data_IF_739480526247
#
_entry.id   IF_739480526247
#
_cell.length_a   1.000
_cell.length_b   1.000
_cell.length_c   1.000
_cell.angle_alpha   90.00
_cell.angle_beta   90.00
_cell.angle_gamma   90.00
#
_symmetry.space_group_name_H-M   'P 1'
#
loop_
_entity.id
_entity.type
_entity.pdbx_description
1 polymer ?
#
# COMPACT_ATOMS: atom_id res chain seq x y z
N UNK A 1 17.42 -15.65 -18.22
CA UNK A 1 16.15 -15.45 -18.17
C UNK A 1 15.58 -14.60 -17.54
N UNK A 2 15.55 -14.66 -15.48
CA UNK A 2 15.55 -13.84 -14.58
C UNK A 2 16.27 -12.24 -14.18
N UNK A 3 17.46 -13.03 -14.31
CA UNK A 3 18.14 -12.01 -14.33
C UNK A 3 18.29 -10.30 -15.68
N UNK A 4 17.98 -10.76 -16.97
CA UNK A 4 18.20 -10.09 -17.83
C UNK A 4 16.73 -9.50 -17.92
N UNK A 5 15.76 -9.84 -17.49
CA UNK A 5 14.11 -8.91 -16.73
C UNK A 5 14.61 -8.52 -16.14
N UNK A 6 15.19 -8.38 -14.75
CA UNK A 6 15.61 -7.31 -13.62
C UNK A 6 16.40 -6.08 -14.67
N UNK A 7 17.57 -7.31 -15.51
CA UNK A 7 18.55 -6.04 -16.14
C UNK A 7 17.98 -5.09 -16.92
N UNK A 8 16.87 -5.33 -17.79
CA UNK A 8 15.94 -4.57 -18.69
C UNK A 8 15.08 -3.53 -17.78
N UNK A 9 14.14 -3.74 -16.40
CA UNK A 9 13.88 -3.18 -15.48
C UNK A 9 14.85 -1.77 -15.32
N UNK A 10 15.86 -2.36 -14.27
CA UNK A 10 16.86 -1.03 -14.04
C UNK A 10 17.27 0.08 -15.56
N UNK A 11 17.06 -0.30 -16.39
CA UNK A 11 17.14 0.59 -17.56
C UNK A 11 16.24 1.37 -17.48
N UNK A 12 14.79 1.60 -17.34
CA UNK A 12 13.52 2.57 -17.30
C UNK A 12 13.06 3.07 -16.03
N UNK A 13 12.54 3.93 -16.41
CA UNK A 13 12.20 4.87 -14.97
C UNK A 13 13.00 5.46 -14.11
N UNK A 14 12.96 4.54 -12.78
CA UNK A 14 13.49 4.64 -11.43
C UNK A 14 14.22 3.32 -11.68
N UNK A 15 14.26 2.62 -12.32
CA UNK A 15 14.66 1.24 -12.34
C UNK A 15 16.03 0.76 -11.54
N UNK A 16 16.97 2.06 -12.14
CA UNK A 16 17.96 2.25 -11.60
C UNK A 16 18.61 2.66 -10.40
N UNK A 17 17.49 2.87 -9.80
CA UNK A 17 17.48 3.24 -8.17
C UNK A 17 16.84 2.32 -7.19
N UNK A 18 16.81 0.78 -7.52
CA UNK A 18 15.83 -0.10 -7.08
C UNK A 18 16.78 -1.18 -6.49
N UNK A 19 16.62 -1.75 -5.50
CA UNK A 19 17.04 -3.24 -5.62
C UNK A 19 17.10 -4.26 -6.64
N UNK A 20 17.73 -5.43 -6.30
CA UNK A 20 17.00 -6.39 -7.22
C UNK A 20 15.66 -7.55 -6.35
N UNK A 21 15.83 -6.78 -5.25
CA UNK A 21 14.41 -7.71 -4.45
C UNK A 21 12.81 -5.67 -4.88
N UNK A 22 13.39 -5.14 -5.11
CA UNK A 22 12.36 -4.04 -4.94
C UNK A 22 12.06 -4.29 -6.54
N UNK A 23 12.83 -4.80 -7.48
CA UNK A 23 12.64 -4.51 -8.61
C UNK A 23 11.59 -6.11 -8.83
N UNK A 24 11.88 -6.63 -8.54
CA UNK A 24 11.12 -8.41 -8.33
C UNK A 24 9.58 -7.99 -7.70
N UNK A 25 9.51 -7.79 -6.22
CA UNK A 25 8.86 -7.22 -6.02
C UNK A 25 7.48 -6.59 -6.86
N UNK A 26 8.19 -5.52 -7.55
CA UNK A 26 7.49 -4.95 -8.90
C UNK A 26 6.78 -6.10 -9.35
N UNK A 27 7.30 -6.25 -10.39
CA UNK A 27 7.32 -7.12 -11.40
C UNK A 27 6.37 -8.61 -10.75
N UNK A 28 6.81 -9.23 -9.73
CA UNK A 28 5.64 -10.12 -8.57
C UNK A 28 3.89 -9.00 -9.01
N UNK A 29 4.13 -7.99 -8.77
CA UNK A 29 2.30 -7.32 -8.56
C UNK A 29 2.23 -7.19 -9.72
N UNK A 30 2.79 -6.96 -11.07
CA UNK A 30 2.68 -6.47 -12.56
C UNK A 30 2.06 -7.76 -12.78
N UNK A 31 2.57 -9.42 -12.36
CA UNK A 31 2.66 -10.37 -13.04
C UNK A 31 0.56 -10.64 -12.64
N UNK A 32 0.48 -10.21 -11.79
CA UNK A 32 -0.85 -10.31 -10.77
C UNK A 32 -1.87 -9.71 -11.17
N UNK A 33 -1.62 -8.26 -11.69
CA UNK A 33 -2.51 -7.51 -12.58
C UNK A 33 -2.41 -7.84 -13.74
N UNK A 34 -1.71 -9.06 -14.66
CA UNK A 34 -1.91 -9.02 -15.76
C UNK A 34 -3.05 -10.30 -15.87
N UNK A 35 -2.77 -11.19 -14.46
CA UNK A 35 -3.51 -12.62 -14.61
C UNK A 35 -5.22 -11.87 -14.11
N UNK A 36 -5.35 -10.96 -13.31
CA UNK A 36 -6.40 -10.39 -13.25
C UNK A 36 -7.27 -10.59 -14.31
N UNK A 37 -6.50 -9.23 -15.37
CA UNK A 37 -7.32 -9.29 -16.63
C UNK A 37 -7.35 -10.64 -17.47
N UNK A 38 -6.16 -11.54 -17.80
CA UNK A 38 -6.01 -12.84 -18.37
C UNK A 38 -7.34 -13.45 -17.89
N UNK A 39 -7.80 -13.65 -16.69
CA UNK A 39 -8.54 -14.49 -15.78
C UNK A 39 -10.16 -13.79 -15.67
N UNK A 40 -10.17 -12.51 -15.99
CA UNK A 40 -11.59 -11.68 -16.15
C UNK A 40 -11.48 -11.50 -14.72
N UNK A 41 -11.30 -11.18 -13.55
CA UNK A 41 -11.06 -11.31 -12.19
C UNK A 41 -11.50 -9.83 -11.65
N UNK A 42 -12.28 -9.32 -11.40
CA UNK A 42 -13.09 -7.98 -11.29
C UNK A 42 -12.83 -7.48 -10.16
N UNK A 43 -12.59 -8.16 -9.04
CA UNK A 43 -11.83 -7.67 -7.84
C UNK A 43 -11.50 -8.60 -7.27
N UNK A 44 -9.86 -8.26 -6.32
CA UNK A 44 -9.10 -9.14 -5.97
C UNK A 44 -8.54 -8.76 -4.62
N UNK A 45 -8.13 -9.33 -3.58
CA UNK A 45 -7.54 -9.28 -2.06
C UNK A 45 -5.68 -9.67 -2.96
N UNK A 46 -4.73 -8.87 -2.81
CA UNK A 46 -3.45 -8.98 -3.14
C UNK A 46 -2.48 -9.27 -1.59
N UNK A 47 -1.88 -9.97 -1.38
CA UNK A 47 -1.09 -10.38 -0.37
C UNK A 47 0.35 -10.66 -0.63
N UNK A 48 0.92 -10.08 0.16
CA UNK A 48 2.67 -10.86 -0.15
C UNK A 48 2.62 -11.90 1.14
N UNK A 49 3.23 -12.64 1.06
CA UNK A 49 3.86 -13.80 1.96
C UNK A 49 4.46 -14.06 3.57
N UNK A 50 4.53 -12.34 3.70
CA UNK A 50 4.85 -12.19 4.84
C UNK A 50 3.85 -11.59 5.79
N UNK A 51 2.45 -11.81 5.41
CA UNK A 51 1.28 -11.22 6.06
C UNK A 51 0.95 -12.12 6.80
N UNK A 52 0.40 -11.71 8.33
CA UNK A 52 -0.43 -12.57 9.32
C UNK A 52 -1.46 -12.32 9.28
N UNK A 53 -2.57 -13.33 8.46
CA UNK A 53 -3.77 -13.32 8.55
C UNK A 53 -4.44 -14.27 9.90
N UNK A 54 -5.58 -13.69 10.67
CA UNK A 54 -6.56 -14.42 11.63
C UNK A 54 -7.85 -14.14 11.06
N UNK A 55 -8.83 -14.81 12.40
CA UNK A 55 -10.33 -14.55 12.05
C UNK A 55 -10.68 -13.87 11.25
N UNK A 56 -9.88 -12.66 12.12
CA UNK A 56 -11.15 -11.06 10.91
C UNK A 56 -11.06 -11.08 9.70
N UNK A 57 -10.35 -11.66 9.36
CA UNK A 57 -9.46 -11.99 7.75
C UNK A 57 -10.60 -13.02 7.27
N UNK A 58 -10.38 -13.90 7.79
CA UNK A 58 -11.08 -14.81 7.79
C UNK A 58 -12.99 -14.83 7.65
N UNK A 59 -13.47 -13.88 8.50
CA UNK A 59 -14.23 -13.13 8.39
C UNK A 59 -14.79 -12.48 7.50
N UNK A 60 -13.72 -11.64 7.20
CA UNK A 60 -14.13 -10.57 5.62
C UNK A 60 -14.06 -11.28 4.29
N UNK A 61 -13.50 -12.02 4.30
CA UNK A 61 -13.92 -12.97 3.15
C UNK A 61 -15.14 -13.92 3.21
N UNK A 62 -15.84 -14.54 4.40
CA UNK A 62 -17.09 -15.28 4.27
C UNK A 62 -18.25 -14.28 4.55
N UNK A 63 -18.01 -13.28 4.47
CA UNK A 63 -19.06 -12.09 4.40
C UNK A 63 -19.33 -11.00 3.12
N UNK A 64 -17.86 -11.07 2.51
CA UNK A 64 -18.08 -10.29 1.20
C UNK A 64 -18.70 -11.21 -0.01
N UNK A 65 -19.55 -10.38 -0.42
CA UNK A 65 -20.50 -10.69 -1.36
C UNK A 65 -20.72 -9.72 -2.03
N UNK A 66 -21.47 -9.70 -3.13
CA UNK A 66 -21.98 -8.85 -4.52
C UNK A 66 -22.76 -7.23 -3.70
N UNK A 67 -23.74 -7.51 -2.88
CA UNK A 67 -23.66 -6.23 -2.72
C UNK A 67 -22.92 -5.37 -1.64
N UNK A 68 -21.85 -5.96 -0.89
CA UNK A 68 -20.44 -5.75 -0.35
C UNK A 68 -19.43 -5.36 -1.61
N UNK A 69 -18.99 -5.81 -2.58
CA UNK A 69 -18.82 -5.31 -3.33
C UNK A 69 -19.21 -3.71 -4.24
N UNK A 70 -20.93 -3.78 -4.33
CA UNK A 70 -21.24 -2.57 -4.80
C UNK A 70 -20.88 -1.43 -3.98
N UNK A 71 -20.00 -1.56 -2.76
CA UNK A 71 -19.80 -0.11 -2.16
C UNK A 71 -18.69 0.08 -2.21
N UNK A 72 -17.65 -0.71 -2.92
CA UNK A 72 -16.40 -0.32 -3.24
C UNK A 72 -16.33 0.72 -4.78
N UNK A 73 -15.54 1.74 -4.37
CA UNK A 73 -15.45 2.37 -6.05
C UNK A 73 -13.96 1.83 -6.97
N UNK A 74 -14.13 1.80 -8.32
CA UNK A 74 -13.09 1.28 -8.55
C UNK A 74 -11.88 1.79 -8.88
N UNK A 75 -11.80 3.50 -8.79
CA UNK A 75 -10.55 4.34 -8.61
C UNK A 75 -10.43 4.78 -6.76
N UNK A 76 -10.76 4.08 -5.89
CA UNK A 76 -10.29 3.73 -4.61
C UNK A 76 -8.96 2.32 -4.30
N UNK A 77 -8.02 2.54 -3.46
CA UNK A 77 -7.34 1.66 -3.12
C UNK A 77 -7.84 1.25 -1.55
N UNK A 78 -8.28 0.43 -1.20
CA UNK A 78 -8.53 -0.56 -0.02
C UNK A 78 -7.19 -0.60 0.31
N UNK A 79 -6.93 -0.62 1.45
CA UNK A 79 -5.61 -1.20 2.39
C UNK A 79 -6.23 -2.27 3.21
N UNK A 80 -6.12 -3.14 3.58
CA UNK A 80 -6.06 -4.45 4.62
C UNK A 80 -4.86 -4.12 5.82
N UNK A 81 -3.82 -3.45 5.48
CA UNK A 81 -3.28 -3.26 6.76
C UNK A 81 -1.46 -3.18 6.51
N UNK A 82 -0.99 -3.15 6.87
CA UNK A 82 0.87 -3.11 6.88
C UNK A 82 1.38 -1.79 7.04
N UNK A 83 0.46 -0.69 7.55
CA UNK A 83 0.94 0.48 7.75
C UNK A 83 1.62 0.49 9.43
N UNK A 84 1.34 -0.63 10.28
CA UNK A 84 2.03 -0.53 11.41
C UNK A 84 3.06 -1.14 11.68
N UNK A 85 3.48 -0.75 12.57
CA UNK A 85 5.32 -1.17 13.13
C UNK A 85 6.47 -0.54 11.99
N UNK A 86 5.61 0.22 10.79
CA UNK A 86 6.69 1.09 10.14
C UNK A 86 7.42 2.44 11.04
N UNK A 87 8.60 2.73 11.19
CA UNK A 87 9.46 3.82 12.27
C UNK A 87 8.93 4.80 13.07
N UNK A 88 8.90 4.44 14.59
CA UNK A 88 8.13 5.75 14.80
C UNK A 88 7.54 7.47 13.97
N UNK A 89 6.16 6.64 13.60
CA UNK A 89 5.55 7.87 12.94
C UNK A 89 5.79 7.98 11.77
N UNK A 90 4.90 8.34 10.68
CA UNK A 90 3.87 9.37 10.69
C UNK A 90 1.85 8.71 10.32
N UNK A 91 1.62 8.73 11.70
CA UNK A 91 0.41 8.75 11.24
C UNK A 91 -0.51 8.91 9.94
N UNK A 92 -0.71 7.91 9.13
CA UNK A 92 -2.04 7.77 8.17
C UNK A 92 -2.93 8.78 9.24
N UNK A 93 -3.83 9.82 9.16
CA UNK A 93 -4.66 10.18 9.70
C UNK A 93 -5.37 9.80 8.99
N UNK A 94 -6.83 8.58 9.93
CA UNK A 94 -8.09 8.88 9.06
C UNK A 94 -9.52 9.37 9.21
N UNK A 95 -10.12 9.34 8.03
CA UNK A 95 -11.03 10.26 8.70
C UNK A 95 -12.23 9.61 9.64
N UNK A 96 -12.75 10.49 10.39
CA UNK A 96 -13.85 9.86 11.26
C UNK A 96 -15.07 9.90 10.94
N UNK A 97 -15.76 10.64 9.40
CA UNK A 97 -16.56 10.71 8.83
C UNK A 97 -16.80 9.73 7.61
N UNK A 98 -15.61 10.03 6.81
CA UNK A 98 -15.10 9.64 5.02
C UNK A 98 -15.22 7.88 5.64
N UNK A 99 -15.95 6.55 5.40
CA UNK A 99 -15.82 5.52 5.65
C UNK A 99 -16.23 4.71 4.88
N UNK A 100 -16.70 3.96 4.02
CA UNK A 100 -16.97 2.49 3.67
C UNK A 100 -16.47 1.02 4.49
N UNK A 101 -18.54 0.67 5.00
CA UNK A 101 -18.17 -0.38 5.79
C UNK A 101 -18.58 -1.31 4.72
N UNK A 102 -17.29 -2.32 4.54
CA UNK A 102 -17.45 -3.37 3.64
C UNK A 102 -17.10 -4.97 4.52
N UNK A 103 -18.42 -6.03 4.43
CA UNK A 103 -18.32 -7.15 5.34
C UNK A 103 -18.05 -6.80 6.10
N UNK A 104 -16.90 -7.33 7.22
CA UNK A 104 -16.73 -7.27 9.01
C UNK A 104 -15.80 -5.52 8.65
N UNK A 105 -15.28 -4.62 7.82
CA UNK A 105 -14.51 -4.00 7.99
C UNK A 105 -14.86 -2.63 7.62
N UNK A 106 -14.38 -1.45 8.74
CA UNK A 106 -14.81 -0.28 7.95
C UNK A 106 -13.57 0.61 7.88
N UNK A 107 -13.28 0.16 6.38
CA UNK A 107 -12.51 1.14 5.90
C UNK A 107 -12.73 2.70 6.03
N UNK A 108 -11.32 3.33 6.37
CA UNK A 108 -11.49 5.10 6.63
C UNK A 108 -10.47 5.48 5.81
N UNK A 109 -11.08 6.52 5.33
CA UNK A 109 -10.36 7.51 4.43
C UNK A 109 -8.82 7.91 4.61
N UNK A 110 -7.87 7.85 4.00
CA UNK A 110 -6.84 8.52 4.65
C UNK A 110 -6.54 9.75 4.59
N UNK A 111 -6.97 11.04 5.11
CA UNK A 111 -6.39 12.16 5.25
C UNK A 111 -5.38 13.13 5.27
N UNK A 112 -4.52 12.16 5.97
CA UNK A 112 -3.53 13.09 6.49
C UNK A 112 -2.35 12.15 6.44
N UNK A 113 -1.13 12.81 5.41
CA UNK A 113 0.08 11.90 5.29
C UNK A 113 -0.48 11.02 3.86
N UNK A 114 -1.00 11.07 3.24
CA UNK A 114 -0.80 10.27 1.93
C UNK A 114 0.26 9.63 1.33
N UNK A 115 1.44 10.54 1.46
CA UNK A 115 2.47 10.36 0.54
C UNK A 115 3.31 9.65 1.64
N UNK A 116 3.00 8.98 2.73
CA UNK A 116 3.52 8.15 3.65
C UNK A 116 3.07 7.09 3.49
N UNK A 117 2.13 6.72 3.06
CA UNK A 117 1.27 5.58 2.98
C UNK A 117 2.73 4.46 2.08
N UNK A 118 3.10 2.97 2.94
CA UNK A 118 3.91 2.57 2.02
C UNK A 118 3.72 1.22 2.21
N UNK A 119 4.44 -0.07 1.38
CA UNK A 119 4.13 -1.47 1.36
C UNK A 119 3.69 -1.89 0.50
N UNK A 120 3.11 -2.96 -0.07
CA UNK A 120 1.95 -3.55 -1.03
C UNK A 120 1.83 -4.77 -0.43
N UNK A 121 1.95 -5.21 0.76
CA UNK A 121 1.32 -6.62 1.76
C UNK A 121 0.61 -6.94 1.67
N UNK A 122 -0.96 -5.82 1.40
CA UNK A 122 -2.27 -6.17 1.55
C UNK A 122 -2.87 -5.49 0.81
N UNK A 123 -3.72 -5.42 0.17
CA UNK A 123 -4.76 -4.42 -0.34
C UNK A 123 -5.69 -5.24 -1.23
N UNK A 124 -6.89 -4.57 -1.82
CA UNK A 124 -7.81 -4.73 -2.21
C UNK A 124 -7.92 -3.67 -3.39
N UNK A 125 -7.91 -4.04 -4.93
CA UNK A 125 -8.14 -3.53 -5.79
C UNK A 125 -9.27 -4.08 -7.35
N UNK A 126 -9.83 -3.61 -8.22
CA UNK A 126 -10.52 -4.05 -9.44
C UNK A 126 -9.22 -4.42 -10.24
N UNK A 127 -10.02 -4.75 -11.77
CA UNK A 127 -9.30 -4.44 -12.83
C UNK A 127 -9.19 -3.58 -13.73
N UNK A 128 -10.06 -2.74 -13.51
CA UNK A 128 -9.85 -1.60 -13.79
C UNK A 128 -8.46 -0.58 -13.77
N UNK A 129 -8.07 -0.61 -12.39
CA UNK A 129 -7.25 -0.21 -11.89
C UNK A 129 -5.83 -1.23 -12.58
N UNK A 130 -5.81 -2.69 -12.30
CA UNK A 130 -5.03 -3.06 -12.50
C UNK A 130 -4.56 -3.02 -14.27
N UNK A 131 -5.37 -3.02 -14.79
CA UNK A 131 -5.49 -2.05 -16.16
C UNK A 131 -4.37 -0.93 -16.49
N UNK A 132 -4.95 -0.08 -15.61
CA UNK A 132 -4.04 1.13 -15.44
C UNK A 132 -2.87 1.37 -14.71
N UNK A 133 -2.62 0.29 -13.99
CA UNK A 133 -1.49 0.27 -13.50
C UNK A 133 -0.30 -0.26 -14.21
N UNK A 134 -1.09 -1.47 -15.03
CA UNK A 134 0.18 -1.83 -16.24
C UNK A 134 0.38 -0.90 -17.40
N UNK A 135 -0.63 -0.12 -18.04
CA UNK A 135 -0.46 0.95 -18.89
C UNK A 135 0.47 2.31 -18.06
N UNK A 136 0.39 2.43 -17.01
CA UNK A 136 1.52 3.16 -16.26
C UNK A 136 2.78 2.46 -16.54
N UNK A 137 3.08 1.28 -16.33
CA UNK A 137 4.03 0.90 -16.34
C UNK A 137 4.49 0.64 -17.95
N UNK A 138 3.86 0.80 -18.34
CA UNK A 138 4.38 1.02 -20.13
C UNK A 138 4.85 2.48 -20.40
N UNK A 139 4.31 3.21 -20.34
CA UNK A 139 3.98 4.23 -20.07
C UNK A 139 5.26 5.67 -19.33
N UNK A 140 5.68 5.01 -18.27
CA UNK A 140 6.07 5.42 -16.99
C UNK A 140 7.85 4.92 -17.41
N UNK A 141 7.42 3.50 -17.61
CA UNK A 141 8.63 2.58 -17.19
C UNK A 141 8.35 1.97 -15.61
N UNK A 142 9.89 1.54 -15.38
CA UNK A 142 9.57 0.86 -13.51
C UNK A 142 9.90 2.04 -12.91
N UNK A 143 8.96 1.91 -11.69
CA UNK A 143 8.72 2.24 -10.53
C UNK A 143 8.53 1.08 -9.67
N UNK A 144 8.83 1.56 -8.12
CA UNK A 144 8.86 0.57 -7.11
C UNK A 144 6.71 0.28 -6.50
N UNK A 145 6.58 -0.95 -6.46
CA UNK A 145 5.34 -1.52 -6.76
C UNK A 145 4.46 -0.31 -5.33
N UNK A 146 5.38 -0.26 -4.14
CA UNK A 146 4.86 0.93 -3.76
C UNK A 146 4.69 2.28 -3.49
N UNK A 147 4.89 2.56 -4.60
CA UNK A 147 5.01 4.07 -5.75
C UNK A 147 3.53 4.74 -5.54
N UNK A 148 2.43 4.43 -4.31
CA UNK A 148 1.87 5.52 -4.43
C UNK A 148 1.43 6.39 -4.45
N UNK A 149 2.24 7.41 -4.09
CA UNK A 149 2.17 8.79 -4.53
C UNK A 149 2.19 8.98 -5.87
N UNK A 150 3.02 8.37 -7.26
CA UNK A 150 2.98 8.42 -8.57
C UNK A 150 1.74 7.70 -9.16
N UNK A 151 1.13 7.08 -8.41
CA UNK A 151 -0.50 6.53 -8.61
C UNK A 151 -0.93 7.08 -8.64
N UNK A 152 -1.36 8.15 -7.35
CA UNK A 152 -2.13 8.70 -7.22
C UNK A 152 -2.39 10.51 -8.07
N UNK A 153 -1.07 10.74 -8.50
CA UNK A 153 -0.38 11.66 -9.40
C UNK A 153 -0.96 11.44 -11.04
N UNK A 154 -1.06 10.20 -11.26
CA UNK A 154 -1.80 9.71 -12.50
C UNK A 154 -3.26 9.16 -12.49
N UNK A 155 -3.71 10.14 -11.24
CA UNK A 155 -5.57 9.30 -11.30
C UNK A 155 -5.64 8.20 -11.53
N UNK A 156 -5.03 7.19 -10.82
CA UNK A 156 -5.12 5.99 -11.57
C UNK A 156 -5.69 5.39 -9.86
N UNK A 157 -5.62 6.35 -8.61
CA UNK A 157 -5.99 5.77 -7.60
C UNK A 157 -6.40 7.32 -6.75
N UNK A 158 -7.68 7.79 -7.31
CA UNK A 158 -7.95 8.95 -6.03
C UNK A 158 -8.01 8.77 -5.08
N UNK A 159 -8.46 7.93 -4.14
CA UNK A 159 -8.58 7.61 -2.55
C UNK A 159 -7.74 6.46 -2.44
N UNK A 160 -7.54 6.69 -0.77
CA UNK A 160 -7.13 5.97 -0.15
C UNK A 160 -7.57 5.16 1.00
N UNK A 161 -8.17 4.01 1.44
CA UNK A 161 -8.89 4.09 2.75
C UNK A 161 -8.01 2.56 2.97
N UNK A 162 -7.94 2.50 4.68
CA UNK A 162 -7.45 1.88 5.74
C UNK A 162 -8.16 1.02 6.36
N UNK A 163 -8.27 0.28 6.74
CA UNK A 163 -8.59 -0.91 7.69
C UNK A 163 -7.43 -1.87 8.15
N UNK A 164 -7.15 -2.24 9.22
CA UNK A 164 -5.82 -3.10 10.23
C UNK A 164 -6.24 -4.03 10.13
N UNK A 165 -7.09 -4.96 9.29
CA UNK A 165 -7.38 -6.28 9.74
C UNK A 165 -6.03 -7.15 9.32
N UNK A 166 -5.30 -6.94 8.51
CA UNK A 166 -3.91 -8.19 7.93
C UNK A 166 -3.07 -7.43 8.67
N UNK A 167 -2.61 -8.15 9.71
CA UNK A 167 -1.18 -7.74 10.12
C UNK A 167 0.12 -7.85 9.59
N UNK A 168 1.05 -7.27 10.08
CA UNK A 168 2.30 -7.46 8.94
C UNK A 168 3.46 -7.62 10.44
N UNK A 169 4.63 -8.38 10.60
CA UNK A 169 5.07 -7.98 11.28
C UNK A 169 6.30 -7.46 11.64
N UNK A 170 6.97 -6.62 12.37
CA UNK A 170 7.63 -5.67 12.28
C UNK A 170 9.17 -5.79 12.24
N UNK A 171 9.65 -5.48 10.65
CA UNK A 171 10.14 -5.71 10.26
C UNK A 171 11.65 -5.01 10.71
N UNK A 172 12.89 -5.65 10.73
CA UNK A 172 14.40 -5.13 10.96
C UNK A 172 15.31 -6.05 9.71
N UNK A 173 16.59 -5.88 9.96
CA UNK A 173 17.46 -6.42 8.65
C UNK A 173 17.55 -8.04 9.22
N UNK A 174 17.04 -8.21 9.80
CA UNK A 174 17.33 -10.30 9.99
C UNK A 174 16.42 -10.78 9.21
N UNK A 175 14.86 -10.02 9.46
CA UNK A 175 14.02 -10.94 8.91
C UNK A 175 12.94 -10.63 7.89
N UNK A 176 13.87 -9.21 6.95
CA UNK A 176 13.71 -8.77 5.91
C UNK A 176 14.72 -8.36 4.94
N UNK A 177 14.61 -9.12 3.26
CA UNK A 177 15.65 -9.08 2.91
C UNK A 177 15.43 -7.42 1.85
N UNK A 178 14.27 -7.20 1.90
CA UNK A 178 13.67 -5.42 1.41
C UNK A 178 14.25 -4.45 2.50
N UNK A 179 14.13 -4.84 3.79
CA UNK A 179 14.84 -3.93 4.95
C UNK A 179 16.38 -3.76 4.85
N UNK A 180 17.07 -5.00 4.70
CA UNK A 180 18.47 -5.36 4.35
C UNK A 180 18.88 -4.72 3.56
N UNK A 181 18.74 -4.73 2.45
CA UNK A 181 18.85 -4.28 1.25
C UNK A 181 18.83 -2.21 1.55
N UNK A 182 17.38 -2.24 1.63
CA UNK A 182 17.71 -0.71 1.91
C UNK A 182 18.21 0.20 3.38
N UNK A 183 18.71 -0.82 4.41
CA UNK A 183 19.61 -0.57 5.19
C UNK A 183 21.19 -0.22 5.01
N UNK A 184 20.99 -0.84 4.12
CA UNK A 184 22.97 -0.53 3.27
C UNK A 184 22.91 0.49 2.30
N UNK A 185 21.30 0.97 2.03
CA UNK A 185 21.73 2.25 0.74
C UNK A 185 21.07 3.52 1.85
N UNK A 186 20.75 3.60 2.83
CA UNK A 186 20.22 4.53 3.42
C UNK A 186 20.83 5.13 4.83
N UNK A 187 21.00 6.65 5.01
CA UNK A 187 22.01 7.24 5.98
C UNK A 187 21.03 7.14 7.55
N UNK A 188 21.77 7.19 8.31
CA UNK A 188 21.75 6.91 9.97
C UNK A 188 21.19 8.29 10.19
N UNK A 189 19.86 8.12 10.91
CA UNK A 189 18.91 8.96 11.22
C UNK A 189 19.24 9.09 12.26
N UNK A 190 19.02 10.29 13.34
CA UNK A 190 19.25 10.41 14.61
C UNK A 190 17.88 10.46 15.37
N UNK A 191 17.30 9.48 16.50
CA UNK A 191 16.50 9.12 17.16
C UNK A 191 15.58 10.29 17.42
N UNK A 192 14.74 10.55 17.76
CA UNK A 192 13.63 12.07 18.34
C UNK A 192 13.47 11.87 19.60
N UNK A 193 13.65 12.62 20.84
CA UNK A 193 13.20 12.37 22.09
C UNK A 193 12.11 12.73 22.45
N UNK A 194 11.46 12.16 23.90
CA UNK A 194 10.39 11.78 24.41
C UNK A 194 9.57 13.06 23.86
N UNK A 195 9.92 13.82 24.21
CA UNK A 195 9.10 15.26 23.94
C UNK A 195 8.81 15.76 22.99
N UNK A 196 9.90 15.59 22.11
CA UNK A 196 8.97 15.77 20.03
C UNK A 196 8.48 14.28 19.62
N UNK A 197 8.36 13.88 20.57
CA UNK A 197 7.68 12.23 19.88
C UNK A 197 6.04 12.74 20.46
N UNK A 198 5.89 13.18 21.78
CA UNK A 198 4.61 13.65 22.46
C UNK A 198 3.97 15.10 21.44
N UNK A 199 4.82 16.09 21.63
CA UNK A 199 4.18 17.32 20.66
C UNK A 199 3.98 16.91 18.84
N UNK A 200 4.62 15.92 18.28
CA UNK A 200 4.69 15.63 17.09
C UNK A 200 2.93 14.72 17.07
N UNK A 201 3.14 13.65 18.07
CA UNK A 201 1.78 12.71 18.03
C UNK A 201 0.38 14.13 18.17
N UNK A 202 0.22 14.92 19.08
CA UNK A 202 -0.40 15.83 19.59
C UNK A 202 -0.88 16.62 17.84
N UNK A 203 0.25 17.16 17.55
CA UNK A 203 -0.17 18.01 16.22
C UNK A 203 -0.69 17.17 15.15
N UNK A 204 -0.35 15.71 14.83
CA UNK A 204 -1.00 14.82 13.94
C UNK A 204 -2.67 14.49 14.44
N UNK A 205 -2.79 14.67 15.71
CA UNK A 205 -4.04 14.60 16.09
C UNK A 205 -4.87 15.47 15.26
N UNK A 206 -4.66 16.74 15.98
CA UNK A 206 -5.10 18.34 15.21
C UNK A 206 -5.16 17.91 13.72
N UNK A 207 -4.60 17.58 12.88
CA UNK A 207 -4.56 17.48 11.68
C UNK A 207 -5.53 16.19 11.41
N UNK A 208 -5.01 15.35 12.04
CA UNK A 208 -6.62 14.23 11.31
C UNK A 208 -8.03 14.92 11.86
N UNK A 209 -8.49 15.38 12.93
CA UNK A 209 -9.67 16.15 13.27
C UNK A 209 -9.64 17.34 11.82
N UNK A 210 -9.06 17.98 11.91
CA UNK A 210 -9.13 19.27 10.92
C UNK A 210 -9.24 18.64 9.55
N UNK A 211 -8.34 18.13 8.84
CA UNK A 211 -8.95 17.22 7.66
C UNK A 211 -10.04 16.24 7.63
N UNK A 212 -10.57 15.89 8.48
CA UNK A 212 -11.46 14.89 8.77
C UNK A 212 -12.90 15.82 8.46
N UNK A 213 -12.80 16.80 8.56
CA UNK A 213 -14.33 17.86 8.12
C UNK A 213 -14.20 18.58 6.40
N UNK A 214 -12.54 18.38 6.00
CA UNK A 214 -12.54 18.05 4.62
C UNK A 214 -12.84 17.41 3.99
N UNK A 215 -14.11 17.68 3.45
CA UNK A 215 -14.88 16.06 2.21
C UNK A 215 -13.84 16.03 1.23
#
# INVERSE_FOLDING_TARGET
QNKEIIDKMRLSGVGAEMTDGEIACTLSHQLIYQDMIDKNIEWAVILEDDVIVNEKFKKFLQYFNLSEKDKLKHNNLYLLGGQKGLHDYPVLGQSLFSKVKVSTCTFRRVNFNKNKIRRTCSYLMNKDMAQNLLKLTKDYGTYRADSWKLMHQHNIIKEFYLDEIILHPILNEFNSHLESERLLTSGKKQPRTRLQKRMKFIRSWIKVAFFSLLK
#
